data_IF_080015061256
#
_entry.id   IF_080015061256
#
_cell.length_a   1.000
_cell.length_b   1.000
_cell.length_c   1.000
_cell.angle_alpha   90.00
_cell.angle_beta   90.00
_cell.angle_gamma   90.00
#
_symmetry.space_group_name_H-M   'P 1'
#
loop_
_entity.id
_entity.type
_entity.pdbx_description
1 polymer ?
#
# COMPACT_ATOMS: atom_id res chain seq x y z
N UNK A 1 -5.62 13.75 20.03
CA UNK A 1 -5.16 13.94 18.99
C UNK A 1 -4.64 12.81 18.57
N UNK A 2 -4.89 11.87 17.49
CA UNK A 2 -4.56 10.66 17.35
C UNK A 2 -3.50 11.34 16.41
N UNK A 3 -2.12 10.95 16.87
CA UNK A 3 -0.76 10.86 16.10
C UNK A 3 -1.21 9.85 14.92
N UNK A 4 -0.90 10.73 13.51
CA UNK A 4 -0.60 9.63 12.72
C UNK A 4 0.41 8.75 12.86
N UNK A 5 0.20 7.67 12.84
CA UNK A 5 1.15 6.78 13.17
C UNK A 5 2.27 6.19 11.88
N UNK A 6 1.13 6.55 11.28
CA UNK A 6 1.78 6.36 9.67
C UNK A 6 2.90 6.97 9.17
N UNK A 7 3.18 8.49 9.08
CA UNK A 7 4.47 9.11 9.04
C UNK A 7 5.41 8.92 9.64
N UNK A 8 4.99 8.46 11.42
CA UNK A 8 6.60 7.93 11.97
C UNK A 8 6.97 6.63 11.32
N UNK A 9 5.97 5.67 10.86
CA UNK A 9 6.42 4.47 10.57
C UNK A 9 7.27 4.28 9.20
N UNK A 10 7.09 5.55 8.41
CA UNK A 10 8.10 5.77 7.19
C UNK A 10 9.55 6.02 8.00
N UNK A 11 9.61 6.99 8.60
CA UNK A 11 11.25 7.38 9.07
C UNK A 11 11.39 6.15 10.13
N UNK A 12 10.63 5.44 10.54
CA UNK A 12 11.01 4.22 11.40
C UNK A 12 12.19 2.98 10.77
N UNK A 13 10.52 2.99 9.42
CA UNK A 13 11.66 1.38 8.55
C UNK A 13 12.67 2.41 7.67
N UNK A 14 12.43 3.55 7.29
CA UNK A 14 13.54 4.03 6.88
C UNK A 14 15.10 3.94 7.68
N UNK A 15 15.04 4.21 9.02
CA UNK A 15 16.23 3.81 9.77
C UNK A 15 16.63 2.75 9.94
N UNK A 16 15.68 1.55 9.65
CA UNK A 16 16.00 0.05 9.69
C UNK A 16 16.42 -0.48 8.74
N UNK A 17 16.22 0.33 7.67
CA UNK A 17 16.97 0.01 6.14
C UNK A 17 18.10 1.04 5.86
N UNK A 18 18.24 1.81 6.39
CA UNK A 18 20.19 2.12 6.45
C UNK A 18 20.58 1.56 7.40
N UNK A 19 20.00 0.84 8.52
CA UNK A 19 20.60 0.39 9.73
C UNK A 19 21.15 -1.38 9.14
N UNK A 20 20.08 -1.49 8.21
CA UNK A 20 20.77 -2.84 7.76
C UNK A 20 21.62 -2.84 6.44
N UNK A 21 21.37 -1.84 5.54
CA UNK A 21 22.43 -1.80 4.60
C UNK A 21 23.79 -0.76 5.43
N UNK A 22 24.15 -0.11 6.56
CA UNK A 22 25.40 0.51 7.33
C UNK A 22 26.06 -1.10 7.65
N UNK A 23 25.23 -2.17 8.41
CA UNK A 23 26.10 -3.42 8.73
C UNK A 23 26.00 -4.44 7.78
N UNK A 24 25.74 -4.56 6.46
CA UNK A 24 25.73 -5.20 5.69
C UNK A 24 24.72 -6.50 5.91
N UNK A 25 23.66 -5.96 6.63
CA UNK A 25 22.73 -7.33 6.81
C UNK A 25 21.74 -7.36 5.83
N UNK A 26 21.37 -8.93 5.73
CA UNK A 26 20.60 -9.58 4.60
C UNK A 26 19.42 -9.49 4.91
N UNK A 27 18.35 -8.11 5.01
CA UNK A 27 17.03 -8.41 5.01
C UNK A 27 16.65 -6.92 4.80
N UNK A 28 15.59 -7.26 4.11
CA UNK A 28 14.57 -6.57 3.45
C UNK A 28 13.63 -5.64 4.40
N UNK A 29 13.36 -4.64 4.12
CA UNK A 29 12.04 -3.31 5.11
C UNK A 29 11.25 -3.23 4.50
N UNK A 30 9.97 -3.85 4.66
CA UNK A 30 8.66 -2.81 3.86
C UNK A 30 7.89 -2.42 4.44
N UNK A 31 6.93 -1.05 4.01
CA UNK A 31 6.33 -0.14 4.45
C UNK A 31 5.10 -0.23 3.42
N UNK A 32 3.93 -0.70 4.41
CA UNK A 32 2.53 -0.51 3.60
C UNK A 32 1.97 0.80 3.67
N UNK A 33 1.55 1.59 3.06
CA UNK A 33 0.59 2.60 2.66
C UNK A 33 -0.43 3.01 2.46
N UNK A 34 -1.22 3.46 2.85
CA UNK A 34 -2.77 3.95 2.10
C UNK A 34 -2.45 5.04 1.42
N UNK A 35 -3.38 5.23 0.41
CA UNK A 35 -3.66 6.23 -0.84
C UNK A 35 -3.79 7.71 -0.01
N UNK A 36 -4.65 7.97 0.29
CA UNK A 36 -5.19 8.82 1.47
C UNK A 36 -4.08 9.32 2.70
N UNK A 37 -3.45 7.93 3.16
CA UNK A 37 -2.07 8.43 4.28
C UNK A 37 -1.05 8.88 3.25
N UNK A 38 -1.13 8.90 1.70
CA UNK A 38 -0.11 9.41 0.87
C UNK A 38 -0.29 11.01 0.56
N UNK A 39 -1.63 11.37 1.36
CA UNK A 39 -1.42 13.15 1.32
C UNK A 39 -0.24 13.44 2.60
N UNK A 40 0.11 12.86 3.65
CA UNK A 40 0.71 13.52 4.70
C UNK A 40 2.39 14.30 4.11
N UNK A 41 2.93 15.21 3.97
CA UNK A 41 4.23 15.61 3.46
C UNK A 41 5.30 14.59 3.77
N UNK A 42 5.01 14.08 5.31
CA UNK A 42 6.29 13.63 5.67
C UNK A 42 6.51 12.16 4.94
N UNK A 43 5.48 11.27 4.38
CA UNK A 43 5.58 10.75 3.16
C UNK A 43 6.29 10.76 2.04
N UNK A 44 6.61 12.09 1.93
CA UNK A 44 7.14 12.24 0.41
C UNK A 44 8.84 12.26 0.71
N UNK A 45 9.10 13.18 1.76
CA UNK A 45 10.61 13.48 2.75
C UNK A 45 10.86 12.14 3.04
N UNK A 46 10.50 11.22 3.21
CA UNK A 46 10.34 9.50 3.43
C UNK A 46 11.17 9.02 1.98
N UNK A 47 10.34 9.53 0.90
CA UNK A 47 10.32 8.87 -0.55
C UNK A 47 11.87 9.83 -0.57
N UNK A 48 11.98 10.89 -0.40
CA UNK A 48 13.00 11.69 -1.42
C UNK A 48 14.48 10.91 -0.18
N UNK A 49 14.31 10.60 0.75
CA UNK A 49 15.25 10.39 1.96
C UNK A 49 15.89 8.66 1.42
N UNK A 50 15.20 8.16 1.47
CA UNK A 50 14.99 7.06 0.96
C UNK A 50 15.78 6.78 -0.32
N UNK A 51 15.31 7.64 -1.74
CA UNK A 51 16.24 7.53 -2.72
C UNK A 51 17.76 8.52 -2.50
N UNK A 52 17.79 9.43 -2.09
CA UNK A 52 18.75 9.99 -1.70
C UNK A 52 20.03 8.93 -1.07
N UNK A 53 19.30 8.08 -0.34
CA UNK A 53 20.28 6.95 0.53
C UNK A 53 20.80 5.39 -0.47
N UNK A 54 20.07 5.38 -1.65
CA UNK A 54 19.80 4.28 -2.03
C UNK A 54 19.58 3.12 -1.69
N UNK A 55 18.38 3.06 -1.36
CA UNK A 55 17.97 2.48 -0.01
C UNK A 55 17.29 1.19 -0.79
N UNK A 56 18.09 0.09 -1.46
CA UNK A 56 17.69 -0.91 -2.15
C UNK A 56 16.93 -1.88 -1.55
N UNK A 57 17.09 -2.16 -0.07
CA UNK A 57 16.89 -3.17 0.68
C UNK A 57 15.18 -2.80 1.08
N UNK A 58 14.46 -1.11 0.50
CA UNK A 58 13.47 -0.87 1.64
C UNK A 58 12.41 -1.20 0.08
N UNK A 59 11.29 -1.44 0.78
CA UNK A 59 10.25 -2.05 -0.26
C UNK A 59 8.90 -0.72 0.36
N UNK A 60 8.68 -0.08 -0.47
CA UNK A 60 7.39 0.94 -0.19
C UNK A 60 6.31 -0.03 -0.95
N UNK A 61 5.19 -0.14 -0.10
CA UNK A 61 3.97 -1.02 -1.13
C UNK A 61 2.43 0.08 -0.73
N UNK A 62 2.18 0.93 -1.69
CA UNK A 62 0.76 1.57 -1.94
C UNK A 62 -0.07 1.02 -1.90
N UNK A 63 -1.16 1.11 -0.95
CA UNK A 63 -2.62 0.45 -1.16
C UNK A 63 -3.89 1.21 -1.63
N UNK A 64 -3.33 1.00 -3.07
CA UNK A 64 -4.26 2.18 -3.69
C UNK A 64 -5.49 1.98 -4.57
N UNK A 65 -6.51 2.30 -3.10
CA UNK A 65 -7.89 1.62 -3.39
C UNK A 65 -9.03 2.63 -3.85
N UNK A 66 -8.13 3.97 -4.14
CA UNK A 66 -9.12 4.95 -4.58
C UNK A 66 -10.38 5.62 -3.20
N UNK A 67 -10.14 4.96 -2.19
CA UNK A 67 -11.12 5.63 -0.81
C UNK A 67 -9.99 6.11 0.02
N UNK A 68 -10.39 7.09 0.67
CA UNK A 68 -10.05 8.27 2.13
C UNK A 68 -11.09 7.54 2.90
N UNK A 69 -10.92 8.31 4.22
CA UNK A 69 -11.69 8.26 5.41
C UNK A 69 -13.08 8.81 4.91
N UNK A 70 -13.28 10.03 4.48
CA UNK A 70 -14.36 10.92 4.09
C UNK A 70 -15.13 10.54 2.72
N UNK A 71 -14.45 9.72 1.64
CA UNK A 71 -14.92 9.49 1.00
C UNK A 71 -13.92 9.01 -0.21
N UNK A 72 -14.09 9.57 -1.76
CA UNK A 72 -13.19 9.07 -2.80
C UNK A 72 -12.32 10.28 -2.80
N UNK A 73 -10.74 9.30 -3.18
CA UNK A 73 -9.71 9.95 -3.31
C UNK A 73 -9.44 11.42 -4.01
N UNK A 74 -10.34 11.58 -5.43
CA UNK A 74 -10.48 11.94 -6.50
C UNK A 74 -11.48 13.52 -6.16
N UNK A 75 -12.43 13.02 -5.23
CA UNK A 75 -13.32 14.25 -4.37
C UNK A 75 -12.49 14.97 -3.73
N UNK A 76 -11.65 14.34 -2.57
CA UNK A 76 -10.98 14.98 -1.42
C UNK A 76 -9.91 15.64 -1.68
N UNK A 77 -8.66 14.84 -2.00
CA UNK A 77 -6.96 15.32 -2.79
C UNK A 77 -6.86 14.25 -3.47
N UNK A 78 -7.26 14.72 -5.10
CA UNK A 78 -6.38 13.54 -6.05
C UNK A 78 -4.88 13.31 -5.91
N UNK A 79 -4.39 12.48 -6.08
CA UNK A 79 -3.15 11.60 -5.74
C UNK A 79 -2.85 11.90 -7.30
N UNK A 80 -3.53 11.22 -8.39
CA UNK A 80 -2.99 10.94 -9.23
C UNK A 80 -2.22 9.66 -9.43
N UNK A 81 -1.51 9.90 -10.66
CA UNK A 81 -0.68 8.76 -10.45
C UNK A 81 0.94 8.59 -9.40
N UNK A 82 0.52 7.38 -8.40
CA UNK A 82 1.60 7.01 -7.83
C UNK A 82 2.81 6.72 -8.24
N UNK A 83 2.59 6.01 -9.31
CA UNK A 83 4.06 5.38 -9.90
C UNK A 83 4.76 6.41 -10.43
N UNK A 84 3.75 7.16 -11.38
CA UNK A 84 5.07 8.42 -12.09
C UNK A 84 5.54 9.28 -11.19
N UNK A 85 4.95 9.60 -9.98
CA UNK A 85 5.34 10.66 -8.38
C UNK A 85 6.60 9.94 -7.72
N UNK A 86 6.52 8.52 -7.78
CA UNK A 86 7.58 7.81 -7.09
C UNK A 86 8.49 7.36 -7.57
N UNK A 87 8.44 7.33 -8.68
CA UNK A 87 9.33 7.12 -10.14
C UNK A 87 10.41 8.58 -10.22
N UNK A 88 10.05 9.54 -10.27
CA UNK A 88 10.48 10.98 -10.41
C UNK A 88 11.21 11.09 -9.00
N UNK A 89 11.05 10.53 -8.03
CA UNK A 89 12.07 11.03 -6.68
C UNK A 89 13.37 9.79 -6.99
N UNK A 90 13.16 8.54 -8.19
CA UNK A 90 14.28 8.11 -8.33
C UNK A 90 14.05 6.43 -7.81
N UNK A 91 12.76 5.99 -7.27
CA UNK A 91 12.32 5.23 -7.50
C UNK A 91 12.23 3.88 -8.23
N UNK A 92 12.54 2.09 -7.75
CA UNK A 92 11.78 1.91 -9.19
C UNK A 92 10.86 1.21 -8.63
N UNK A 93 9.25 1.82 -9.94
CA UNK A 93 8.20 1.40 -9.51
C UNK A 93 7.63 0.49 -10.55
N UNK A 94 6.90 -0.79 -9.69
CA UNK A 94 5.44 -1.20 -10.17
C UNK A 94 4.58 -0.95 -9.95
N UNK A 95 3.47 -0.91 -11.15
CA UNK A 95 2.01 -1.18 -10.81
C UNK A 95 1.34 -2.23 -11.19
N UNK A 96 0.61 -3.01 -9.88
CA UNK A 96 0.04 -4.24 -10.36
C UNK A 96 -1.29 -4.60 -9.74
N UNK A 97 -2.54 -5.10 -10.39
CA UNK A 97 -3.55 -5.55 -9.74
C UNK A 97 -2.94 -6.49 -7.76
N UNK A 98 -3.92 -5.68 -7.15
CA UNK A 98 -3.28 -6.19 -5.98
C UNK A 98 -3.99 -7.05 -5.10
N UNK A 99 -4.99 -7.72 -6.03
CA UNK A 99 -5.91 -8.44 -5.68
C UNK A 99 -5.05 -9.95 -6.00
N UNK A 100 -4.45 -10.22 -7.05
CA UNK A 100 -3.41 -11.37 -7.54
C UNK A 100 -2.02 -11.46 -6.96
N UNK A 101 -2.12 -12.75 -5.98
CA UNK A 101 -1.34 -12.71 -5.23
C UNK A 101 0.13 -13.01 -6.17
N UNK A 102 -0.11 -13.80 -7.79
CA UNK A 102 0.87 -14.04 -8.30
C UNK A 102 2.02 -12.71 -8.81
N UNK A 103 0.87 -11.79 -9.20
CA UNK A 103 1.46 -10.39 -9.75
C UNK A 103 2.03 -9.48 -8.45
N UNK A 104 1.40 -10.15 -7.47
CA UNK A 104 1.92 -8.92 -6.35
C UNK A 104 3.39 -9.83 -5.69
N UNK A 105 4.02 -11.16 -6.10
CA UNK A 105 5.04 -11.84 -5.86
C UNK A 105 5.72 -11.77 -6.73
N UNK A 106 5.52 -11.66 -8.12
CA UNK A 106 6.33 -11.10 -9.30
C UNK A 106 7.07 -9.81 -9.05
N UNK A 107 6.34 -8.65 -8.54
CA UNK A 107 6.64 -7.47 -8.21
C UNK A 107 7.80 -7.23 -7.45
N UNK A 108 7.58 -7.98 -6.11
CA UNK A 108 8.40 -7.73 -5.17
C UNK A 108 10.10 -8.78 -5.45
N UNK A 109 9.88 -9.16 -6.97
CA UNK A 109 11.05 -10.06 -7.29
C UNK A 109 11.86 -8.86 -8.71
N UNK A 110 10.82 -7.97 -8.41
CA UNK A 110 11.92 -6.98 -9.61
C UNK A 110 12.96 -6.35 -9.19
N UNK A 111 13.79 -6.84 -10.25
CA UNK A 111 15.37 -6.01 -9.97
C UNK A 111 15.49 -4.76 -9.64
N UNK A 112 15.93 -4.15 -8.43
CA UNK A 112 15.96 -2.71 -8.32
C UNK A 112 17.27 -2.13 -7.82
N UNK A 113 18.46 -2.12 -8.11
CA UNK A 113 19.99 -3.21 -7.86
C UNK A 113 20.09 -1.05 -7.38
N UNK A 114 20.60 -1.01 -6.27
CA UNK A 114 21.12 0.53 -6.05
C UNK A 114 19.80 1.60 -5.59
N UNK A 115 18.64 1.03 -5.76
CA UNK A 115 17.34 1.95 -6.18
C UNK A 115 16.19 1.14 -5.00
N UNK A 116 15.56 2.39 -4.16
CA UNK A 116 14.34 1.70 -3.60
C UNK A 116 13.22 1.10 -4.58
N UNK A 117 12.83 -0.21 -4.15
CA UNK A 117 11.17 -0.21 -4.57
C UNK A 117 10.15 0.26 -4.33
N UNK A 118 9.04 0.45 -5.04
CA UNK A 118 7.95 0.61 -4.85
C UNK A 118 6.68 -0.21 -6.14
N UNK A 119 5.67 -0.95 -4.99
CA UNK A 119 4.67 -1.58 -5.37
C UNK A 119 3.70 -1.17 -5.22
N UNK A 120 2.69 -0.07 -6.39
CA UNK A 120 1.33 0.19 -6.81
C UNK A 120 0.73 -0.56 -6.35
N UNK A 121 -0.31 -1.18 -5.41
CA UNK A 121 -1.17 -2.02 -5.68
C UNK A 121 -2.42 -1.27 -5.94
N UNK A 122 -2.74 -1.66 -6.97
CA UNK A 122 -4.63 -1.32 -7.10
C UNK A 122 -5.52 -2.48 -6.40
N UNK A 123 -6.18 -2.16 -5.70
CA UNK A 123 -7.22 -2.88 -4.76
C UNK A 123 -8.56 -1.94 -4.99
N UNK A 124 -9.47 -3.05 -4.26
CA UNK A 124 -10.58 -2.53 -4.21
C UNK A 124 -11.16 -2.71 -2.55
N UNK A 125 -11.63 -1.40 -2.13
CA UNK A 125 -11.74 -1.30 -0.51
C UNK A 125 -12.83 -2.26 -0.19
N UNK A 126 -12.70 -3.30 0.85
CA UNK A 126 -13.76 -4.19 0.82
C UNK A 126 -13.96 -5.12 0.18
N UNK A 127 -13.09 -5.86 -1.03
CA UNK A 127 -13.30 -6.45 -1.50
C UNK A 127 -13.65 -8.37 -1.44
N UNK A 128 -14.41 -8.58 -1.87
CA UNK A 128 -15.37 -9.92 -1.48
C UNK A 128 -16.31 -9.61 -0.93
N UNK A 129 -17.18 -8.56 -0.66
CA UNK A 129 -17.88 -8.24 0.62
C UNK A 129 -18.77 -7.65 -0.15
N UNK A 130 -19.81 -7.63 -1.09
CA UNK A 130 -20.93 -6.64 -2.20
C UNK A 130 -21.54 -5.35 -1.01
N UNK A 131 -21.55 -5.98 0.32
CA UNK A 131 -22.39 -5.27 1.22
C UNK A 131 -21.42 -3.72 1.61
N UNK A 132 -19.99 -3.99 1.74
CA UNK A 132 -19.20 -3.21 1.46
C UNK A 132 -18.19 -2.55 0.64
N UNK A 133 -18.02 -3.27 -0.17
CA UNK A 133 -17.01 -3.17 -1.04
C UNK A 133 -17.27 -1.79 -2.06
N UNK A 134 -16.60 -1.02 -2.08
CA UNK A 134 -16.25 0.44 -2.91
C UNK A 134 -16.70 1.18 -2.53
N UNK A 135 -16.93 1.30 -0.98
CA UNK A 135 -17.77 2.28 0.12
C UNK A 135 -16.99 2.50 1.17
N UNK A 136 -17.19 4.24 0.85
CA UNK A 136 -16.35 5.30 1.97
C UNK A 136 -16.46 4.26 3.24
N UNK A 137 -17.89 4.30 3.86
CA UNK A 137 -18.48 3.56 5.04
C UNK A 137 -17.55 2.75 5.69
N UNK A 138 -17.26 1.59 4.20
CA UNK A 138 -16.20 0.37 4.98
C UNK A 138 -14.95 1.01 5.65
N UNK A 139 -14.68 1.76 5.35
CA UNK A 139 -13.53 2.45 6.52
C UNK A 139 -13.44 1.82 8.19
N UNK A 140 -15.05 2.21 8.89
CA UNK A 140 -15.28 2.03 10.19
C UNK A 140 -16.63 1.16 10.21
N UNK A 141 -16.87 0.28 9.49
CA UNK A 141 -18.11 -0.60 9.74
C UNK A 141 -17.74 -1.61 10.57
N UNK A 142 -18.70 -2.00 11.66
CA UNK A 142 -19.29 -3.24 11.70
C UNK A 142 -19.78 -4.21 11.20
N UNK A 143 -19.70 -5.71 10.98
CA UNK A 143 -20.25 -6.19 10.07
C UNK A 143 -21.83 -6.79 10.38
N UNK A 144 -22.52 -6.74 10.12
CA UNK A 144 -24.04 -7.58 10.54
C UNK A 144 -24.15 -8.87 10.86
N UNK A 145 -24.55 -9.96 11.17
CA UNK A 145 -24.50 -11.05 11.62
C UNK A 145 -24.78 -11.66 10.06
N UNK A 146 -25.63 -11.33 9.34
CA UNK A 146 -26.02 -11.69 8.16
C UNK A 146 -24.68 -11.70 7.12
N UNK A 147 -24.00 -10.57 7.14
CA UNK A 147 -22.84 -9.95 6.52
C UNK A 147 -21.62 -11.39 6.99
N UNK A 148 -21.56 -11.42 8.15
CA UNK A 148 -20.46 -12.26 8.62
C UNK A 148 -20.83 -13.50 8.53
N UNK A 149 -21.96 -14.23 8.20
CA UNK A 149 -22.45 -15.41 7.80
C UNK A 149 -22.39 -15.82 6.41
N UNK A 150 -23.06 -14.98 5.52
CA UNK A 150 -22.62 -14.52 4.32
C UNK A 150 -20.97 -14.81 3.88
N UNK A 151 -20.32 -14.25 4.55
CA UNK A 151 -18.43 -14.19 4.30
C UNK A 151 -18.11 -15.59 4.62
N UNK A 152 -18.40 -16.31 5.95
CA UNK A 152 -17.79 -17.20 5.74
C UNK A 152 -18.57 -18.51 4.80
N UNK A 153 -19.99 -18.82 4.43
CA UNK A 153 -20.45 -19.06 3.67
C UNK A 153 -19.32 -19.40 2.04
N UNK A 154 -19.41 -17.57 1.59
CA UNK A 154 -18.37 -17.80 0.45
C UNK A 154 -16.76 -18.23 0.80
N UNK A 155 -16.23 -17.82 1.88
CA UNK A 155 -15.00 -18.57 1.84
C UNK A 155 -15.09 -20.40 1.32
N UNK A 156 -16.15 -20.92 2.58
CA UNK A 156 -16.47 -22.48 2.41
C UNK A 156 -16.71 -22.70 0.59
N UNK A 157 -17.25 -21.96 0.16
CA UNK A 157 -17.71 -22.64 -1.19
C UNK A 157 -16.33 -21.97 -2.30
N UNK A 158 -15.47 -21.54 -1.88
CA UNK A 158 -14.50 -21.14 -2.71
C UNK A 158 -14.83 -19.97 -4.00
N UNK A 159 -16.05 -19.13 -3.38
CA UNK A 159 -16.51 -17.98 -4.49
C UNK A 159 -16.19 -16.76 -3.91
N UNK A 160 -14.94 -16.46 -3.24
CA UNK A 160 -14.23 -14.62 -3.54
C UNK A 160 -13.92 -14.44 -4.55
N UNK A 161 -13.05 -15.15 -5.70
CA UNK A 161 -13.16 -14.83 -6.77
C UNK A 161 -14.15 -14.05 -7.78
N UNK A 162 -14.21 -12.76 -7.77
CA UNK A 162 -14.97 -12.33 -8.26
C UNK A 162 -14.89 -12.84 -10.01
N UNK A 163 -15.77 -13.53 -10.72
CA UNK A 163 -15.61 -13.88 -11.87
C UNK A 163 -15.83 -12.89 -12.76
N UNK A 164 -14.69 -12.53 -13.04
CA UNK A 164 -14.41 -11.29 -14.74
C UNK A 164 -15.16 -10.85 -15.31
#
# INVERSE_FOLDING_TARGET
QGVSSAASDVYKRQGMAMLGKKRSMDYKTYVLLGDGECNEGAIWEGIMSASKFGLDNLVVIVDNNHMQFDGREEDIMPMGSFKDKISAFGFECVDVDGHSIEKLYDAFKVEHQGRPLAVIANTIKGYGLPSIENKPESHHIMLSDSDYQYMIKCLEEGKYDRVQ
#
